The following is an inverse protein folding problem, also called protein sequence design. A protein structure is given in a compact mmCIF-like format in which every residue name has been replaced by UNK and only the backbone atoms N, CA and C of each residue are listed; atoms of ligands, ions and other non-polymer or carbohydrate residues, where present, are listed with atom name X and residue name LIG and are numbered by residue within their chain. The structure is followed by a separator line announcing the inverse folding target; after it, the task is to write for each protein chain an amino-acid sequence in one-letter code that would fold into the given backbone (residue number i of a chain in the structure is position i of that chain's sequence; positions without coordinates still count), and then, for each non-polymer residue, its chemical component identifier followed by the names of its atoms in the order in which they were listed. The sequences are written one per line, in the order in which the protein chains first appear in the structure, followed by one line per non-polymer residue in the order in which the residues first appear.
data_IF_096457707919
#
_entry.id   IF_096457707919
#
_cell.length_a   1.000
_cell.length_b   1.000
_cell.length_c   1.000
_cell.angle_alpha   90.00
_cell.angle_beta   90.00
_cell.angle_gamma   90.00
#
_symmetry.space_group_name_H-M   'P 1'
#
loop_
_entity.id
_entity.type
_entity.pdbx_description
1 polymer ?
#
# COMPACT_ATOMS: atom_id res chain seq x y z
N UNK A 1 -18.69 31.08 7.27
CA UNK A 1 -16.57 31.54 7.27
C UNK A 1 -16.55 30.84 8.24
N UNK A 2 -15.80 29.60 7.80
CA UNK A 2 -14.27 29.53 7.19
C UNK A 2 -13.28 29.49 8.60
N UNK A 3 -12.87 28.41 8.52
CA UNK A 3 -11.87 27.99 8.84
C UNK A 3 -11.50 26.40 8.77
N UNK A 4 -10.77 25.69 7.46
CA UNK A 4 -9.85 24.79 7.45
C UNK A 4 -10.24 23.24 7.74
N UNK A 5 -10.56 22.39 7.30
CA UNK A 5 -10.14 21.44 6.96
C UNK A 5 -8.41 20.98 7.13
N UNK A 6 -8.76 20.09 8.25
CA UNK A 6 -7.97 19.13 8.57
C UNK A 6 -8.11 18.16 7.43
N UNK A 7 -6.67 18.18 6.65
CA UNK A 7 -6.00 17.50 5.70
C UNK A 7 -5.35 16.43 6.64
N UNK A 8 -6.39 15.20 7.14
CA UNK A 8 -5.93 14.21 7.19
C UNK A 8 -5.45 13.48 6.21
N UNK A 9 -4.39 13.62 5.63
CA UNK A 9 -3.20 13.28 4.76
C UNK A 9 -2.96 11.37 5.41
N UNK A 10 -3.97 10.87 5.61
CA UNK A 10 -3.79 9.40 6.07
C UNK A 10 -2.81 9.33 4.64
N UNK A 11 -1.92 8.15 4.98
CA UNK A 11 -0.98 7.74 4.03
C UNK A 11 -2.17 6.51 3.36
N UNK A 12 -2.38 6.70 1.93
CA UNK A 12 -3.07 6.12 1.31
C UNK A 12 -3.01 4.46 1.50
N UNK A 13 -3.73 3.82 2.59
CA UNK A 13 -3.27 2.41 2.92
C UNK A 13 -3.59 0.97 1.58
N UNK A 14 -2.35 0.51 1.47
CA UNK A 14 -2.89 0.20 0.04
C UNK A 14 -3.82 -1.18 -0.13
N UNK A 15 -3.76 -1.61 1.72
CA UNK A 15 -5.29 -2.84 1.96
C UNK A 15 -6.23 -2.22 1.57
N UNK A 16 -6.76 -0.87 2.36
CA UNK A 16 -7.88 -0.32 1.79
C UNK A 16 -8.28 -0.04 0.20
N UNK A 17 -6.89 0.61 -0.97
CA UNK A 17 -7.50 0.84 -2.08
C UNK A 17 -7.69 -0.39 -2.49
N UNK A 18 -7.05 -1.80 -2.22
CA UNK A 18 -7.00 -3.31 -2.78
C UNK A 18 -8.03 -3.37 -2.65
N UNK A 19 -8.96 -3.27 -1.55
CA UNK A 19 -10.22 -3.97 -1.51
C UNK A 19 -11.51 -2.78 -1.87
N UNK A 20 -10.96 -1.62 -2.19
CA UNK A 20 -11.95 -1.28 -3.17
C UNK A 20 -12.28 -1.83 -4.83
N UNK A 21 -10.42 -1.82 -5.03
CA UNK A 21 -10.38 -1.77 -6.43
C UNK A 21 -10.83 -3.71 -6.29
N UNK A 22 -10.85 -4.23 -5.89
CA UNK A 22 -11.41 -5.75 -5.76
C UNK A 22 -13.26 -5.23 -5.77
N UNK A 23 -13.67 -4.69 -4.86
CA UNK A 23 -14.77 -4.17 -5.34
C UNK A 23 -15.71 -3.76 -6.52
N UNK A 24 -14.94 -2.72 -6.94
CA UNK A 24 -14.89 -2.32 -8.48
C UNK A 24 -14.92 -3.30 -9.46
N UNK A 25 -13.90 -4.33 -9.18
CA UNK A 25 -14.05 -5.18 -10.27
C UNK A 25 -14.88 -6.63 -10.02
N UNK A 26 -15.77 -6.48 -9.12
CA UNK A 26 -16.60 -7.16 -8.67
C UNK A 26 -15.99 -8.58 -7.88
N UNK A 27 -15.40 -9.01 -8.47
CA UNK A 27 -14.40 -9.84 -7.42
C UNK A 27 -12.85 -9.91 -6.94
N UNK A 28 -12.06 -10.72 -6.32
CA UNK A 28 -10.69 -11.04 -6.01
C UNK A 28 -9.54 -11.16 -7.12
N UNK A 29 -10.81 -12.51 -8.03
CA UNK A 29 -10.23 -13.47 -8.72
C UNK A 29 -10.18 -12.25 -10.39
N UNK A 30 -11.33 -11.51 -10.55
CA UNK A 30 -11.39 -10.28 -12.12
C UNK A 30 -10.75 -9.40 -11.51
N UNK A 31 -10.11 -8.68 -10.26
CA UNK A 31 -9.27 -8.03 -10.25
C UNK A 31 -7.87 -8.10 -10.64
N UNK A 32 -7.53 -9.50 -10.38
CA UNK A 32 -6.33 -10.14 -10.44
C UNK A 32 -6.33 -10.66 -11.99
N UNK A 33 -7.11 -11.05 -12.70
CA UNK A 33 -7.27 -11.08 -13.80
C UNK A 33 -6.91 -10.29 -14.62
N UNK A 34 -7.64 -9.24 -14.67
CA UNK A 34 -7.32 -7.40 -14.87
C UNK A 34 -6.00 -6.70 -14.55
N UNK A 35 -5.44 -6.70 -13.27
CA UNK A 35 -4.22 -6.44 -13.06
C UNK A 35 -3.19 -7.04 -13.42
N UNK A 36 -3.43 -8.45 -14.06
CA UNK A 36 -2.23 -9.32 -14.52
C UNK A 36 -0.87 -9.41 -13.50
N UNK A 37 -1.94 -10.26 -12.46
CA UNK A 37 -1.87 -10.27 -10.74
C UNK A 37 -1.85 -11.72 -11.14
N UNK A 38 -1.53 -12.99 -9.86
CA UNK A 38 -2.21 -14.49 -9.51
C UNK A 38 -3.12 -14.04 -8.08
N UNK A 39 -3.76 -14.69 -8.66
CA UNK A 39 -5.03 -14.76 -7.34
C UNK A 39 -4.15 -15.08 -5.99
N UNK A 40 -3.44 -16.10 -6.10
CA UNK A 40 -2.51 -16.35 -4.56
C UNK A 40 -2.43 -15.13 -4.17
N UNK A 41 -1.60 -14.50 -4.97
CA UNK A 41 -0.80 -13.19 -4.45
C UNK A 41 -1.58 -12.14 -3.89
N UNK A 42 -2.98 -11.90 -4.72
CA UNK A 42 -3.88 -11.06 -3.98
C UNK A 42 -4.26 -11.43 -2.73
N UNK A 43 -4.37 -12.76 -2.95
CA UNK A 43 -5.06 -13.15 -1.18
C UNK A 43 -3.96 -13.03 0.23
N UNK A 44 -2.48 -13.78 -0.07
CA UNK A 44 -1.51 -13.26 0.60
C UNK A 44 -1.72 -11.78 0.79
N UNK A 45 -1.80 -10.62 -0.02
CA UNK A 45 -1.59 -9.33 0.33
C UNK A 45 -2.81 -8.88 1.42
N UNK A 46 -3.80 -9.49 0.70
CA UNK A 46 -5.00 -9.28 2.09
C UNK A 46 -5.35 -9.84 3.55
N UNK A 47 -4.86 -10.92 3.22
CA UNK A 47 -4.28 -11.70 4.48
C UNK A 47 -2.99 -11.37 5.30
N UNK A 48 -2.42 -10.15 4.76
CA UNK A 48 -1.24 -9.40 5.73
C UNK A 48 0.05 -10.63 5.77
N UNK A 49 -0.41 -11.93 4.95
CA UNK A 49 0.85 -12.46 4.79
C UNK A 49 1.95 -12.17 3.94
N UNK A 50 2.01 -11.38 3.10
CA UNK A 50 2.89 -10.71 2.36
C UNK A 50 2.87 -8.75 2.30
N UNK A 51 3.48 -8.31 1.93
CA UNK A 51 3.24 -6.59 2.27
C UNK A 51 2.81 -6.53 0.58
N UNK A 52 2.56 -5.33 0.40
CA UNK A 52 1.76 -5.08 -1.43
C UNK A 52 3.15 -4.75 -1.60
N UNK A 53 3.61 -5.45 -2.85
CA UNK A 53 4.34 -5.64 -3.62
C UNK A 53 4.63 -4.52 -4.44
N UNK A 54 5.57 -3.62 -5.79
CA UNK A 54 5.47 -2.96 -6.79
C UNK A 54 4.28 -3.50 -7.64
N UNK A 55 4.04 -4.43 -7.90
CA UNK A 55 3.13 -5.10 -8.70
C UNK A 55 1.70 -4.83 -8.52
N UNK A 56 1.14 -4.59 -6.94
CA UNK A 56 -0.24 -4.33 -7.09
C UNK A 56 -0.40 -2.83 -6.66
N UNK A 57 0.86 -2.33 -6.42
CA UNK A 57 0.93 -0.64 -5.57
C UNK A 57 0.98 0.09 -7.05
N UNK A 58 1.65 -0.41 -8.50
CA UNK A 58 1.27 0.20 -9.56
C UNK A 58 -0.33 0.25 -9.90
N UNK A 59 -0.53 -0.69 -9.90
CA UNK A 59 -2.33 -1.35 -10.46
C UNK A 59 -2.98 -0.13 -9.33
N UNK A 60 -2.53 0.12 -8.33
CA UNK A 60 -3.29 0.58 -7.45
C UNK A 60 -3.00 2.36 -7.76
N UNK A 61 -2.05 2.82 -8.39
CA UNK A 61 -1.81 4.22 -8.71
C UNK A 61 -0.90 4.37 -7.21
N UNK A 62 -0.38 3.47 -6.64
CA UNK A 62 0.72 4.36 -4.92
C UNK A 62 1.67 3.71 -5.57
N UNK A 63 2.77 4.07 -4.76
CA UNK A 63 4.47 3.70 -4.94
C UNK A 63 4.81 3.44 -3.23
N UNK A 64 5.57 2.96 -3.13
CA UNK A 64 6.10 2.50 -2.06
C UNK A 64 7.86 3.24 -1.84
N UNK A 65 7.51 5.07 -1.13
CA UNK A 65 8.96 5.05 -0.73
C UNK A 65 9.45 5.00 0.33
N UNK A 66 10.68 4.46 0.38
CA UNK A 66 11.31 4.25 1.76
C UNK A 66 12.96 5.10 1.55
N UNK A 67 13.07 6.00 2.60
CA UNK A 67 14.11 7.18 3.07
C UNK A 67 15.09 6.56 3.90
N UNK A 68 16.17 6.56 4.01
CA UNK A 68 17.07 6.23 5.17
C UNK A 68 17.64 7.42 6.01
N UNK A 69 17.68 7.98 7.32
CA UNK A 69 18.28 9.03 7.30
C UNK A 69 19.58 8.85 8.30
N UNK A 70 20.38 9.43 8.34
CA UNK A 70 21.76 9.51 9.00
C UNK A 70 21.39 8.77 10.79
N UNK A 71 21.62 8.17 10.85
CA UNK A 71 22.08 7.56 12.39
C UNK A 71 23.28 8.11 13.02
N UNK A 72 22.96 9.08 14.25
CA UNK A 72 23.34 10.11 15.31
C UNK A 72 24.86 9.02 15.45
N UNK A 73 26.02 9.41 15.88
CA UNK A 73 26.94 8.35 16.15
C UNK A 73 26.47 8.23 17.56
N UNK A 74 26.77 7.22 18.22
CA UNK A 74 26.71 6.64 19.76
C UNK A 74 27.96 6.83 20.00
N UNK A 75 28.37 8.20 20.70
CA UNK A 75 29.70 7.65 21.46
C UNK A 75 29.77 6.75 22.20
N UNK A 76 30.82 5.68 22.15
CA UNK A 76 30.80 4.25 23.03
C UNK A 76 31.94 4.99 23.50
N UNK A 77 31.70 5.89 24.94
CA UNK A 77 33.20 6.17 25.41
C UNK A 77 33.41 4.74 26.26
N UNK A 78 35.11 4.83 25.53
CA UNK A 78 35.96 3.76 26.33
C UNK A 78 36.48 3.95 27.54
#
# INVERSE_FOLDING_TARGET
MARESLDNTEAPDPLRELEEAIRRAGSARAFAEAAGLSQAYVSDVRLGRRAPGAAVLQVLGLERRVSYAPVAPHTTTL
#
